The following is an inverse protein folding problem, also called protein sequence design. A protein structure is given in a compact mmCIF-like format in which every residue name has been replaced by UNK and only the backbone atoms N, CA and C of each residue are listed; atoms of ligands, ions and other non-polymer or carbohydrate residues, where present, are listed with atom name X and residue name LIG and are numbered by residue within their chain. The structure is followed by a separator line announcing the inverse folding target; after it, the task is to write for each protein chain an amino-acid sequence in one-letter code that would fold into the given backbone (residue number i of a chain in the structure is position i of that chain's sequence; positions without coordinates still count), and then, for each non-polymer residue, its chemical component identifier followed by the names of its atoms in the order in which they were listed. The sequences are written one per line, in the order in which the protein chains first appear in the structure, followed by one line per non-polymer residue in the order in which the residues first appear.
data_IF_740163243462
#
_entry.id   IF_740163243462
#
_cell.length_a   1.000
_cell.length_b   1.000
_cell.length_c   1.000
_cell.angle_alpha   90.00
_cell.angle_beta   90.00
_cell.angle_gamma   90.00
#
_symmetry.space_group_name_H-M   'P 1'
#
loop_
_entity.id
_entity.type
_entity.pdbx_description
1 polymer ?
#
# COMPACT_ATOMS: atom_id res chain seq x y z
N UNK A 1 10.54 -26.62 -21.14
CA UNK A 1 10.06 -26.71 -21.00
C UNK A 1 10.30 -25.65 -20.62
N UNK A 2 10.42 -25.44 -20.02
CA UNK A 2 9.88 -24.82 -19.71
C UNK A 2 10.00 -24.09 -19.22
N UNK A 3 10.71 -24.27 -19.39
CA UNK A 3 11.32 -23.21 -18.35
C UNK A 3 10.84 -21.30 -19.01
N UNK A 4 10.59 -21.48 -19.86
CA UNK A 4 10.38 -20.08 -19.63
C UNK A 4 9.45 -19.80 -18.61
N UNK A 5 8.28 -19.91 -18.26
CA UNK A 5 7.95 -19.83 -17.39
C UNK A 5 8.83 -19.26 -16.19
N UNK A 6 10.09 -19.99 -16.20
CA UNK A 6 10.54 -19.50 -14.94
C UNK A 6 11.48 -18.02 -14.99
N UNK A 7 11.66 -16.95 -16.16
CA UNK A 7 11.67 -15.95 -16.05
C UNK A 7 10.30 -15.26 -15.44
N UNK A 8 9.30 -15.36 -15.90
CA UNK A 8 8.10 -14.52 -15.21
C UNK A 8 7.96 -14.55 -13.84
N UNK A 9 8.48 -15.81 -13.52
CA UNK A 9 8.65 -15.96 -11.75
C UNK A 9 9.61 -15.01 -11.31
N UNK A 10 10.64 -14.75 -11.84
CA UNK A 10 11.44 -13.96 -11.36
C UNK A 10 10.67 -12.55 -11.20
N UNK A 11 10.42 -12.24 -12.31
CA UNK A 11 9.45 -11.11 -11.66
C UNK A 11 8.35 -10.92 -11.38
N UNK A 12 8.19 -12.03 -11.30
CA UNK A 12 6.12 -11.88 -10.60
C UNK A 12 6.09 -11.77 -9.07
N UNK A 13 7.29 -12.33 -8.49
CA UNK A 13 6.89 -11.87 -6.97
C UNK A 13 6.97 -10.38 -6.72
N UNK A 14 7.65 -9.56 -7.57
CA UNK A 14 8.48 -8.07 -7.56
C UNK A 14 7.00 -7.27 -7.95
N UNK A 15 6.46 -7.94 -8.69
CA UNK A 15 5.54 -7.22 -9.15
C UNK A 15 4.09 -7.27 -8.34
N UNK A 16 4.15 -8.34 -7.79
CA UNK A 16 2.94 -8.93 -6.88
C UNK A 16 3.04 -7.91 -5.84
N UNK A 17 4.39 -7.56 -5.35
CA UNK A 17 4.32 -6.67 -4.12
C UNK A 17 3.95 -5.24 -4.50
N UNK A 18 4.53 -4.84 -5.73
CA UNK A 18 4.23 -3.55 -5.93
C UNK A 18 2.63 -3.49 -6.73
N UNK A 19 1.78 -4.40 -6.66
CA UNK A 19 0.67 -4.28 -7.16
C UNK A 19 -0.68 -4.48 -5.79
N UNK A 20 0.30 -4.69 -4.55
CA UNK A 20 -0.41 -4.23 -3.43
C UNK A 20 -0.35 -3.27 -2.70
N UNK A 21 -1.78 -2.75 -2.35
CA UNK A 21 -1.87 -1.59 -1.42
C UNK A 21 -2.02 -2.22 -0.02
N UNK A 22 -1.63 -1.43 0.92
CA UNK A 22 -2.24 -1.73 2.11
C UNK A 22 -2.54 -0.69 3.28
N UNK A 23 -3.41 -0.56 3.95
CA UNK A 23 -3.58 0.65 4.10
C UNK A 23 -3.90 0.30 5.80
N UNK A 24 -3.05 1.15 6.75
CA UNK A 24 -3.29 1.04 8.24
C UNK A 24 -3.98 1.95 8.68
N UNK A 25 -5.10 1.89 9.43
CA UNK A 25 -6.36 2.24 10.02
C UNK A 25 -6.65 1.93 11.45
N UNK A 26 -6.86 3.65 11.79
CA UNK A 26 -7.15 3.25 13.54
C UNK A 26 -8.96 3.20 13.47
N UNK A 27 -9.15 3.10 14.44
CA UNK A 27 -11.05 3.32 15.03
C UNK A 27 -10.93 5.17 15.28
N UNK A 28 -12.22 5.35 14.91
CA UNK A 28 -12.24 6.72 15.17
C UNK A 28 -11.21 7.62 14.70
N UNK A 29 -11.25 7.24 13.64
CA UNK A 29 -10.26 8.10 12.53
C UNK A 29 -10.74 8.82 11.44
N UNK A 30 -10.75 10.27 11.27
CA UNK A 30 -11.36 10.53 10.12
C UNK A 30 -10.60 10.97 9.19
N UNK A 31 -9.29 11.04 8.66
CA UNK A 31 -7.79 11.17 8.38
C UNK A 31 -8.32 9.44 7.87
N UNK A 32 -8.84 8.67 8.24
CA UNK A 32 -8.69 6.92 7.71
C UNK A 32 -9.65 6.86 6.89
N UNK A 33 -10.71 7.57 7.29
CA UNK A 33 -11.65 7.12 6.47
C UNK A 33 -11.47 7.87 4.82
N UNK A 34 -10.83 8.78 4.96
CA UNK A 34 -10.68 9.70 3.43
C UNK A 34 -9.59 9.03 3.00
N UNK A 35 -8.37 8.36 3.36
CA UNK A 35 -7.47 7.20 3.18
C UNK A 35 -8.19 6.20 2.04
N UNK A 36 -8.79 5.42 3.25
CA UNK A 36 -9.38 4.35 2.94
C UNK A 36 -10.44 4.51 1.26
N UNK A 37 -11.11 5.93 0.91
CA UNK A 37 -11.64 5.93 -0.44
C UNK A 37 -10.78 6.21 -1.23
N UNK A 38 -9.98 6.56 -0.82
CA UNK A 38 -8.49 7.08 -2.01
C UNK A 38 -7.88 5.63 -2.37
N UNK A 39 -7.65 5.06 -1.44
CA UNK A 39 -7.01 3.74 -1.89
C UNK A 39 -7.72 2.60 -2.43
N UNK A 40 -8.75 2.56 -1.60
CA UNK A 40 -10.15 1.69 -3.07
C UNK A 40 -10.04 2.60 -4.42
N UNK A 41 -10.20 3.25 -4.39
CA UNK A 41 -10.19 4.18 -5.58
C UNK A 41 -9.20 3.93 -6.24
N UNK A 42 -7.86 3.97 -6.11
CA UNK A 42 -6.84 3.70 -6.60
C UNK A 42 -6.58 2.38 -6.88
N UNK A 43 -6.45 1.51 -5.89
CA UNK A 43 -6.33 -0.12 -6.16
C UNK A 43 -7.19 -0.47 -7.57
N UNK A 44 -8.78 0.03 -7.51
CA UNK A 44 -9.31 -0.91 -8.77
C UNK A 44 -9.21 0.00 -10.06
N UNK A 45 -8.94 1.39 -10.02
CA UNK A 45 -7.86 1.95 -11.13
C UNK A 45 -6.65 1.22 -11.79
N UNK A 46 -6.03 0.88 -10.50
CA UNK A 46 -5.15 0.47 -11.14
C UNK A 46 -4.85 -1.19 -11.08
N UNK A 47 -5.73 -1.71 -10.49
CA UNK A 47 -6.07 -3.24 -10.46
C UNK A 47 -5.12 -3.73 -9.42
N UNK A 48 -4.55 -2.53 -8.25
CA UNK A 48 -3.55 -3.40 -7.50
C UNK A 48 -4.86 -4.39 -6.13
N UNK A 49 -4.17 -4.95 -5.79
CA UNK A 49 -4.98 -5.77 -4.20
C UNK A 49 -5.13 -5.23 -3.50
N UNK A 50 -5.90 -4.53 -2.24
CA UNK A 50 -5.63 -4.18 -1.17
C UNK A 50 -5.84 -4.33 -0.18
N UNK A 51 -5.62 -4.58 0.83
CA UNK A 51 -5.88 -4.72 2.36
C UNK A 51 -5.79 -3.99 3.36
N UNK A 52 -6.53 -3.62 4.55
CA UNK A 52 -6.12 -2.88 5.50
C UNK A 52 -6.00 -3.64 6.60
N UNK A 53 -5.04 -3.09 7.29
CA UNK A 53 -4.88 -3.71 9.02
C UNK A 53 -5.02 -2.46 10.04
N UNK A 54 -4.84 -2.74 11.39
CA UNK A 54 -5.57 -2.38 12.14
C UNK A 54 -3.93 -1.71 12.64
N UNK A 55 -3.82 -0.47 12.76
CA UNK A 55 -2.65 0.57 13.74
C UNK A 55 -2.06 -0.19 14.63
N UNK A 56 -2.74 -0.79 15.81
CA UNK A 56 -2.20 -1.75 16.76
C UNK A 56 -2.14 -3.14 16.83
N UNK A 57 -1.97 -3.40 15.62
CA UNK A 57 -2.17 -5.06 14.94
C UNK A 57 -0.39 -5.51 14.99
N UNK A 58 0.38 -6.53 15.43
CA UNK A 58 0.56 -6.63 15.50
C UNK A 58 1.79 -6.69 13.86
N UNK A 59 0.83 -6.79 12.87
CA UNK A 59 1.44 -7.06 11.41
C UNK A 59 1.52 -5.54 10.92
N UNK A 60 1.15 -4.47 11.76
CA UNK A 60 1.16 -3.08 11.32
C UNK A 60 2.66 -2.65 12.02
N UNK A 61 3.78 -3.22 12.58
CA UNK A 61 4.57 -2.92 13.26
C UNK A 61 5.19 -2.38 12.30
N UNK A 62 5.53 -2.17 11.21
CA UNK A 62 5.63 -1.44 9.74
C UNK A 62 6.14 0.11 9.90
N UNK A 63 5.02 0.28 10.78
CA UNK A 63 4.76 1.45 10.43
C UNK A 63 5.15 2.45 11.89
N UNK A 64 5.60 1.93 12.54
CA UNK A 64 6.80 2.02 14.05
C UNK A 64 8.42 2.13 13.02
N UNK A 65 8.74 1.13 12.85
CA UNK A 65 9.98 1.18 12.28
C UNK A 65 9.74 2.13 10.85
N UNK A 66 8.79 2.58 9.99
CA UNK A 66 8.89 3.14 9.21
C UNK A 66 9.41 5.00 9.68
N UNK A 67 8.89 5.16 11.23
CA UNK A 67 8.61 6.27 12.18
C UNK A 67 7.14 6.99 11.18
N UNK A 68 6.59 6.55 11.08
CA UNK A 68 4.83 6.94 10.96
C UNK A 68 4.57 7.46 12.33
N UNK A 69 4.25 8.43 12.17
CA UNK A 69 3.57 9.20 13.49
C UNK A 69 2.36 8.87 14.16
N UNK A 70 1.29 9.07 12.73
CA UNK A 70 -0.33 8.65 13.31
C UNK A 70 -0.51 7.71 11.79
N UNK A 71 -1.73 7.32 12.41
CA UNK A 71 -2.64 6.48 11.12
C UNK A 71 -3.09 8.05 10.32
N UNK A 72 -3.61 7.78 9.30
CA UNK A 72 -3.14 6.57 8.27
C UNK A 72 -2.15 6.26 7.42
N UNK A 73 -2.01 5.25 7.44
CA UNK A 73 -0.07 4.91 6.65
C UNK A 73 -0.73 3.94 5.34
N UNK A 74 -0.25 4.40 4.19
CA UNK A 74 -0.28 3.52 2.84
C UNK A 74 0.65 3.24 2.77
N UNK A 75 0.88 1.75 2.28
CA UNK A 75 1.96 1.13 1.51
C UNK A 75 1.61 0.29 0.50
N UNK A 76 2.62 0.84 -0.54
CA UNK A 76 2.90 -0.04 -1.72
C UNK A 76 3.81 -1.40 -1.78
N UNK A 77 3.34 -2.88 -1.46
CA UNK A 77 4.59 -3.82 -1.34
C UNK A 77 4.94 -3.41 -0.05
N UNK A 78 6.09 -3.04 0.18
CA UNK A 78 7.13 -2.69 1.07
C UNK A 78 7.15 -1.22 1.31
N UNK A 79 6.73 -0.22 0.29
CA UNK A 79 7.15 0.99 0.38
C UNK A 79 6.41 1.64 0.93
N UNK A 80 6.23 2.92 1.88
CA UNK A 80 5.47 3.73 2.33
C UNK A 80 5.68 4.92 1.56
N UNK A 81 4.19 4.83 0.91
CA UNK A 81 3.92 6.00 -0.30
C UNK A 81 2.85 7.11 0.49
N UNK A 82 2.29 7.30 1.91
CA UNK A 82 2.28 8.04 2.15
C UNK A 82 1.16 8.37 3.63
N UNK A 83 0.68 8.76 4.21
CA UNK A 83 0.39 8.73 5.90
C UNK A 83 -0.06 10.12 6.25
N UNK A 84 -0.63 9.91 7.30
CA UNK A 84 -1.97 11.31 7.31
C UNK A 84 -2.75 11.68 6.65
N UNK A 85 -2.55 12.50 5.74
CA UNK A 85 -3.83 13.37 4.92
C UNK A 85 -3.27 12.94 3.74
N UNK A 86 -3.69 11.80 3.26
CA UNK A 86 -3.32 11.30 2.00
C UNK A 86 -4.14 11.57 1.11
N UNK A 87 -3.27 12.10 0.03
CA UNK A 87 -4.05 12.71 -1.32
C UNK A 87 -3.63 11.87 -2.45
N UNK A 88 -5.21 11.68 -3.28
CA UNK A 88 -4.90 10.60 -4.34
C UNK A 88 -3.76 10.85 -4.65
N UNK A 89 -3.34 12.54 -5.67
CA UNK A 89 -2.23 12.97 -6.16
C UNK A 89 -0.70 12.89 -6.17
N UNK A 90 -0.63 12.91 -4.33
CA UNK A 90 0.34 12.47 -3.79
C UNK A 90 0.68 10.73 -3.89
N UNK A 91 -0.29 9.99 -3.79
CA UNK A 91 -0.25 8.32 -3.56
C UNK A 91 0.37 8.01 -4.96
N UNK A 92 -0.71 8.71 -6.37
CA UNK A 92 -0.29 8.25 -7.92
C UNK A 92 0.99 8.64 -7.97
N UNK A 93 1.52 9.89 -7.66
CA UNK A 93 3.25 9.78 -8.28
C UNK A 93 3.97 9.05 -7.63
N UNK A 94 4.01 8.69 -6.22
CA UNK A 94 4.92 8.06 -5.38
C UNK A 94 4.59 6.52 -6.43
N UNK A 95 3.37 5.92 -6.59
CA UNK A 95 3.25 4.75 -7.25
C UNK A 95 3.98 4.52 -8.38
N UNK A 96 3.87 6.04 -9.29
CA UNK A 96 4.60 5.92 -10.23
C UNK A 96 6.04 5.80 -10.05
N UNK A 97 6.73 6.23 -9.28
CA UNK A 97 8.46 5.74 -9.32
C UNK A 97 8.50 4.44 -8.39
N UNK A 98 7.51 3.99 -7.49
CA UNK A 98 7.41 2.36 -7.27
C UNK A 98 7.62 1.04 -8.43
N UNK A 99 6.71 1.76 -9.42
CA UNK A 99 6.40 0.85 -10.22
C UNK A 99 7.69 0.81 -11.77
#
# INVERSE_FOLDING_TARGET
MSPSTRSSQLSGPDRLRTSRLTLVTAVDCHLCEHARSVAHRLAAELKFEIRELAWDSPEADVVRRDGVPFPPALYAGDQLVGYGRISEGGVRRRLSRVS
#
